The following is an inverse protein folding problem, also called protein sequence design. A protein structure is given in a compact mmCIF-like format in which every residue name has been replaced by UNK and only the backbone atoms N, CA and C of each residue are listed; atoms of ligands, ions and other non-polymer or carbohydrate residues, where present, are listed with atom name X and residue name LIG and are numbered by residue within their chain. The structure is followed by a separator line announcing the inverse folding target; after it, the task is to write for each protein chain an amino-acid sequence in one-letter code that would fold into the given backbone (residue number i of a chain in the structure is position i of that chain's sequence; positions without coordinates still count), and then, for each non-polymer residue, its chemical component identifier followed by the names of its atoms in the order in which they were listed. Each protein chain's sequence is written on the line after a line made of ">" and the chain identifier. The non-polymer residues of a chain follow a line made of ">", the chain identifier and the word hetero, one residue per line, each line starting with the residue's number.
data_IF_601780345872
#
_entry.id   IF_601780345872
#
_cell.length_a   1.000
_cell.length_b   1.000
_cell.length_c   1.000
_cell.angle_alpha   90.00
_cell.angle_beta   90.00
_cell.angle_gamma   90.00
#
_symmetry.space_group_name_H-M   'P 1'
#
loop_
_entity.id
_entity.type
_entity.pdbx_description
1 polymer ?
#
# COMPACT_ATOMS: atom_id res chain seq x y z
N UNK A 1 -88.85 28.12 10.22
CA UNK A 1 -87.72 28.59 9.94
C UNK A 1 -87.12 27.07 9.54
N UNK A 2 -86.70 26.62 8.18
CA UNK A 2 -86.42 25.22 7.97
C UNK A 2 -84.78 25.02 8.00
N UNK A 3 -84.56 24.29 9.28
CA UNK A 3 -82.97 24.16 9.40
C UNK A 3 -81.97 23.71 7.93
N UNK A 4 -80.96 24.21 7.77
CA UNK A 4 -80.20 23.50 6.90
C UNK A 4 -79.69 22.31 7.02
N UNK A 5 -79.78 20.89 6.10
CA UNK A 5 -79.11 20.00 6.13
C UNK A 5 -77.73 19.83 6.27
N UNK A 6 -76.75 18.96 7.37
CA UNK A 6 -75.59 18.61 7.33
C UNK A 6 -75.14 18.50 5.46
N UNK A 7 -73.75 18.90 5.27
CA UNK A 7 -73.06 18.42 4.29
C UNK A 7 -72.32 17.41 4.28
N UNK A 8 -72.54 16.10 3.08
CA UNK A 8 -71.69 15.55 3.26
C UNK A 8 -70.41 15.01 3.47
N UNK A 9 -69.53 14.10 4.45
CA UNK A 9 -68.50 14.51 4.51
C UNK A 9 -67.58 13.96 3.46
N UNK A 10 -66.20 14.37 3.29
CA UNK A 10 -65.10 13.56 2.58
C UNK A 10 -65.17 12.69 2.47
N UNK A 11 -64.91 11.78 0.97
CA UNK A 11 -64.65 10.16 1.70
C UNK A 11 -63.43 10.24 1.56
N UNK A 12 -62.87 9.01 2.39
CA UNK A 12 -61.40 9.06 1.99
C UNK A 12 -60.63 8.62 0.67
N UNK A 13 -59.59 9.28 0.58
CA UNK A 13 -58.67 8.75 -0.27
C UNK A 13 -58.01 7.68 -0.26
N UNK A 14 -58.19 6.47 -1.54
CA UNK A 14 -57.56 5.52 -2.02
C UNK A 14 -55.71 5.73 -1.29
N UNK A 15 -55.42 4.23 -0.39
CA UNK A 15 -54.12 3.85 -0.64
C UNK A 15 -53.25 3.82 -1.24
N UNK A 16 -52.17 4.44 -1.58
CA UNK A 16 -51.20 3.98 -2.40
C UNK A 16 -51.02 2.20 -2.74
N UNK A 17 -50.87 1.94 -4.17
CA UNK A 17 -50.22 0.84 -4.07
C UNK A 17 -49.19 0.10 -3.40
N UNK A 18 -48.69 -1.04 -3.02
CA UNK A 18 -47.84 -1.29 -2.79
C UNK A 18 -46.43 -1.58 -3.97
N UNK A 19 -45.23 -0.98 -3.75
CA UNK A 19 -44.33 -0.85 -4.92
C UNK A 19 -43.69 -2.37 -5.18
N UNK A 20 -43.32 -3.02 -6.36
CA UNK A 20 -43.00 -4.71 -6.38
C UNK A 20 -41.78 -4.38 -5.67
N UNK A 21 -41.22 -5.23 -5.51
CA UNK A 21 -39.95 -5.78 -4.78
C UNK A 21 -38.92 -6.05 -5.78
N UNK A 22 -38.26 -5.56 -5.43
CA UNK A 22 -36.73 -5.50 -6.27
C UNK A 22 -36.44 -6.98 -6.48
N UNK A 23 -36.27 -7.49 -8.02
CA UNK A 23 -35.77 -8.79 -8.20
C UNK A 23 -34.96 -9.16 -7.06
N UNK A 24 -34.10 -10.58 -6.92
CA UNK A 24 -32.99 -11.19 -6.15
C UNK A 24 -32.38 -10.80 -7.49
N UNK A 25 -30.87 -10.49 -7.14
CA UNK A 25 -29.52 -10.56 -7.70
C UNK A 25 -28.87 -12.50 -7.53
N UNK A 26 -28.39 -12.51 -8.71
CA UNK A 26 -27.79 -13.91 -9.03
C UNK A 26 -26.41 -13.80 -7.89
N UNK A 27 -26.50 -15.21 -7.37
CA UNK A 27 -25.70 -15.38 -6.45
C UNK A 27 -24.52 -15.63 -7.11
N UNK A 28 -23.18 -15.29 -6.76
CA UNK A 28 -21.69 -15.63 -7.11
C UNK A 28 -21.84 -16.98 -6.85
N UNK A 29 -21.54 -17.97 -8.02
CA UNK A 29 -20.85 -19.45 -7.77
C UNK A 29 -19.74 -19.13 -6.40
N UNK A 30 -19.63 -19.89 -5.95
CA UNK A 30 -18.81 -20.80 -4.69
C UNK A 30 -17.90 -21.21 -5.32
N UNK A 31 -16.83 -20.53 -6.02
CA UNK A 31 -15.45 -21.66 -6.05
C UNK A 31 -14.94 -22.08 -5.03
N UNK A 32 -14.63 -23.24 -4.73
CA UNK A 32 -13.94 -23.63 -3.17
C UNK A 32 -12.93 -23.26 -2.40
N UNK A 33 -12.55 -22.82 -1.34
CA UNK A 33 -11.20 -22.17 -1.02
C UNK A 33 -10.66 -23.18 -0.18
N UNK A 34 -9.93 -24.41 -0.75
CA UNK A 34 -9.26 -24.88 -0.01
C UNK A 34 -7.52 -25.16 -0.27
N UNK A 35 -6.99 -24.57 1.13
CA UNK A 35 -5.99 -24.30 0.99
C UNK A 35 -5.23 -22.94 1.39
N UNK A 36 -4.78 -23.35 2.75
CA UNK A 36 -3.81 -22.21 3.63
C UNK A 36 -2.51 -21.86 3.25
N UNK A 37 -2.23 -20.77 3.05
CA UNK A 37 -0.68 -20.80 3.47
C UNK A 37 -0.59 -20.48 4.64
N UNK A 38 1.02 -20.71 4.71
CA UNK A 38 1.22 -20.66 6.66
C UNK A 38 1.62 -19.20 6.76
N UNK A 39 1.52 -18.71 7.45
CA UNK A 39 1.36 -17.06 7.97
C UNK A 39 3.11 -17.22 7.80
N UNK A 40 3.98 -15.86 7.10
CA UNK A 40 5.15 -15.49 7.28
C UNK A 40 5.35 -14.20 8.06
N UNK A 41 5.11 -14.55 9.42
CA UNK A 41 5.29 -13.54 10.32
C UNK A 41 7.03 -13.00 10.12
N UNK A 42 7.41 -12.22 9.38
CA UNK A 42 8.74 -11.54 10.07
C UNK A 42 8.86 -10.54 11.08
N UNK A 43 9.00 -11.06 12.01
CA UNK A 43 9.35 -10.48 13.15
C UNK A 43 10.64 -10.14 13.35
N UNK A 44 11.57 -9.20 13.43
CA UNK A 44 13.09 -9.61 13.48
C UNK A 44 12.99 -8.26 14.92
N UNK A 45 13.80 -9.25 15.55
CA UNK A 45 14.15 -8.04 16.99
C UNK A 45 15.61 -7.48 16.91
N UNK A 46 15.50 -6.24 17.42
CA UNK A 46 16.25 -5.04 17.54
C UNK A 46 17.68 -5.42 17.89
N UNK A 47 19.09 -5.51 17.21
CA UNK A 47 20.42 -5.78 18.48
C UNK A 47 20.07 -4.31 19.30
N UNK A 48 20.11 -5.00 20.39
CA UNK A 48 21.02 -4.04 21.77
C UNK A 48 22.78 -3.68 21.19
N UNK A 49 23.46 -2.36 21.34
CA UNK A 49 24.93 -2.16 21.14
C UNK A 49 25.03 -2.81 22.58
N UNK A 50 26.29 -3.58 22.61
CA UNK A 50 27.30 -3.28 24.25
C UNK A 50 28.20 -3.59 23.25
N UNK A 51 29.39 -2.55 23.36
CA UNK A 51 30.78 -2.64 23.35
C UNK A 51 31.19 -2.68 25.25
N UNK A 52 32.24 -3.22 25.77
CA UNK A 52 33.70 -2.20 25.39
C UNK A 52 34.73 -3.31 25.33
N UNK A 53 35.61 -2.10 24.95
CA UNK A 53 37.01 -2.74 25.26
C UNK A 53 37.76 -3.31 26.17
N UNK A 54 39.24 -3.92 26.14
CA UNK A 54 39.95 -2.96 27.02
C UNK A 54 41.58 -4.46 26.47
N UNK A 55 42.27 -4.00 26.06
CA UNK A 55 44.27 -4.69 26.55
C UNK A 55 44.44 -5.67 25.79
N UNK A 56 45.12 -6.21 24.81
CA UNK A 56 46.96 -5.59 25.39
C UNK A 56 47.17 -7.09 26.72
N UNK A 57 48.68 -8.03 25.82
CA UNK A 57 49.76 -7.35 24.97
C UNK A 57 50.27 -9.38 24.75
N UNK A 58 50.83 -9.75 24.21
CA UNK A 58 51.95 -10.07 23.35
C UNK A 58 52.86 -11.40 23.45
N UNK A 59 53.89 -11.59 22.88
CA UNK A 59 53.36 -13.09 21.90
C UNK A 59 54.02 -14.23 21.92
N UNK A 60 54.34 -15.49 21.32
CA UNK A 60 55.60 -15.91 20.60
C UNK A 60 55.50 -16.93 20.18
N UNK A 61 56.48 -17.14 19.25
CA UNK A 61 56.30 -17.76 18.01
C UNK A 61 55.99 -19.39 17.97
N UNK A 62 55.81 -20.29 16.79
CA UNK A 62 56.50 -21.20 16.39
C UNK A 62 56.52 -21.08 14.86
N UNK A 63 57.14 -21.55 14.11
CA UNK A 63 57.38 -21.61 12.91
C UNK A 63 57.44 -23.68 12.91
N UNK A 64 56.21 -24.24 11.65
CA UNK A 64 56.35 -25.53 11.36
C UNK A 64 55.93 -25.52 10.02
N UNK A 65 56.66 -25.77 9.33
CA UNK A 65 56.64 -26.03 7.60
C UNK A 65 55.43 -27.19 7.58
N UNK A 66 54.49 -26.79 7.04
CA UNK A 66 53.73 -27.32 6.70
C UNK A 66 53.76 -27.51 4.61
N UNK A 67 53.64 -28.65 4.36
CA UNK A 67 53.94 -28.96 3.05
C UNK A 67 52.85 -28.95 2.10
N UNK A 68 53.09 -28.20 0.55
CA UNK A 68 52.10 -27.49 -0.51
C UNK A 68 50.94 -28.98 -0.54
N UNK A 69 49.99 -29.11 -0.25
CA UNK A 69 48.72 -29.74 0.03
C UNK A 69 48.57 -30.08 -1.83
N UNK A 70 48.64 -31.06 -2.93
CA UNK A 70 47.84 -30.36 -4.29
C UNK A 70 46.51 -29.90 -4.23
N UNK A 71 46.46 -29.21 -4.81
CA UNK A 71 45.37 -28.83 -5.63
C UNK A 71 44.64 -29.66 -5.83
N UNK A 72 43.11 -29.68 -5.31
CA UNK A 72 42.42 -30.08 -6.19
C UNK A 72 41.67 -29.30 -7.02
N UNK A 73 41.44 -29.78 -8.29
CA UNK A 73 40.97 -29.29 -9.01
C UNK A 73 39.73 -28.73 -9.09
N UNK A 74 39.80 -27.26 -9.40
CA UNK A 74 39.16 -25.63 -9.19
C UNK A 74 38.08 -26.80 -10.08
N UNK A 75 36.45 -26.64 -9.00
CA UNK A 75 35.32 -27.12 -9.81
C UNK A 75 35.23 -25.87 -10.75
N UNK A 76 34.42 -26.47 -11.92
CA UNK A 76 34.10 -25.88 -13.02
C UNK A 76 33.25 -24.40 -12.42
N UNK A 77 33.74 -23.33 -12.62
CA UNK A 77 33.20 -21.95 -12.05
C UNK A 77 31.75 -21.86 -12.98
N UNK A 78 30.59 -22.90 -11.92
CA UNK A 78 29.07 -22.47 -12.19
C UNK A 78 28.71 -21.15 -12.60
N UNK A 79 28.20 -20.94 -13.70
CA UNK A 79 27.32 -19.76 -14.39
C UNK A 79 26.38 -18.70 -12.85
N UNK A 80 26.68 -18.24 -13.36
CA UNK A 80 25.54 -17.27 -12.07
C UNK A 80 24.24 -17.49 -12.78
N UNK A 81 23.13 -18.44 -12.18
CA UNK A 81 21.95 -18.73 -12.21
C UNK A 81 21.14 -17.57 -12.00
N UNK A 82 20.22 -17.18 -12.66
CA UNK A 82 19.20 -15.62 -12.55
C UNK A 82 18.76 -16.19 -11.72
N UNK A 83 18.50 -15.01 -10.66
CA UNK A 83 17.37 -15.00 -9.32
C UNK A 83 16.37 -15.52 -9.18
N UNK A 84 16.07 -16.40 -8.47
CA UNK A 84 14.12 -16.79 -8.68
C UNK A 84 13.16 -15.48 -8.24
N UNK A 85 12.32 -15.86 -9.09
CA UNK A 85 11.10 -14.89 -8.74
C UNK A 85 10.81 -14.27 -7.02
N UNK A 86 10.67 -15.25 -6.33
CA UNK A 86 10.81 -14.92 -4.82
C UNK A 86 12.07 -14.03 -4.21
N UNK A 87 13.31 -14.36 -4.93
CA UNK A 87 14.42 -13.66 -4.33
C UNK A 87 14.16 -12.39 -5.37
N UNK A 88 13.75 -12.35 -6.13
CA UNK A 88 13.59 -10.96 -6.59
C UNK A 88 11.79 -9.82 -6.36
N UNK A 89 11.32 -10.33 -5.67
CA UNK A 89 10.03 -10.04 -5.22
C UNK A 89 10.35 -9.65 -3.49
N UNK A 90 11.68 -10.42 -3.01
CA UNK A 90 11.91 -10.00 -1.54
C UNK A 90 13.25 -8.92 -1.71
N UNK A 91 13.75 -8.87 -2.77
CA UNK A 91 14.80 -7.79 -2.90
C UNK A 91 13.73 -5.97 -3.27
N UNK A 92 12.74 -6.49 -3.80
CA UNK A 92 11.85 -5.24 -4.28
C UNK A 92 11.46 -4.61 -2.93
N UNK A 93 11.03 -6.14 -2.18
CA UNK A 93 9.90 -5.51 -1.08
C UNK A 93 10.79 -4.95 -0.23
N UNK A 94 12.21 -5.34 -0.04
CA UNK A 94 13.32 -4.37 0.81
C UNK A 94 13.25 -2.73 0.31
N UNK A 95 13.10 -2.66 -1.10
CA UNK A 95 13.30 -1.60 -1.29
C UNK A 95 12.39 -0.48 -1.55
N UNK A 96 11.46 -0.90 -1.61
CA UNK A 96 9.84 -0.73 -1.41
C UNK A 96 9.56 0.12 0.34
N UNK A 97 10.23 -1.03 1.18
CA UNK A 97 9.94 -0.67 2.39
C UNK A 97 10.73 0.41 2.89
N UNK A 98 11.88 0.99 2.44
CA UNK A 98 12.76 1.72 2.57
C UNK A 98 11.59 3.00 2.09
N UNK A 99 11.18 2.95 0.53
CA UNK A 99 10.44 4.00 -0.17
C UNK A 99 9.18 4.10 0.82
N UNK A 100 8.79 3.36 1.78
CA UNK A 100 7.31 3.71 2.23
C UNK A 100 7.67 4.59 3.27
N UNK A 101 8.65 4.53 3.99
CA UNK A 101 9.74 5.37 5.11
C UNK A 101 9.81 6.45 4.32
N UNK A 102 10.24 6.62 3.43
CA UNK A 102 10.36 7.71 2.84
C UNK A 102 8.99 8.54 2.47
N UNK A 103 8.42 7.76 2.25
CA UNK A 103 6.71 8.43 1.87
C UNK A 103 5.74 9.06 3.23
N UNK A 104 6.34 8.18 4.53
CA UNK A 104 5.25 8.57 5.65
C UNK A 104 6.21 9.36 6.19
N UNK A 105 6.85 9.72 6.21
CA UNK A 105 8.03 11.56 6.47
C UNK A 105 7.78 12.49 5.64
N UNK A 106 7.41 11.93 4.44
CA UNK A 106 7.05 13.53 3.60
C UNK A 106 5.56 13.50 3.90
N UNK A 107 4.89 12.41 4.14
CA UNK A 107 3.48 12.83 4.56
C UNK A 107 2.81 13.29 5.55
N UNK A 108 3.53 12.64 6.53
CA UNK A 108 3.69 13.54 8.05
C UNK A 108 4.15 15.15 7.99
N UNK A 109 5.47 15.57 7.06
CA UNK A 109 5.50 16.93 7.06
C UNK A 109 4.89 17.54 5.83
N UNK A 110 3.69 17.11 5.79
CA UNK A 110 3.05 17.49 4.06
C UNK A 110 4.03 17.69 2.95
N UNK A 111 4.83 17.44 2.75
CA UNK A 111 6.05 17.51 1.70
C UNK A 111 5.39 17.10 0.55
N UNK A 112 4.45 18.30 -0.29
CA UNK A 112 4.59 17.60 -1.84
C UNK A 112 5.39 17.34 -2.59
N UNK A 113 6.49 18.20 -2.40
CA UNK A 113 7.26 18.00 -3.37
C UNK A 113 8.18 16.77 -3.48
N UNK A 114 8.37 16.06 -2.10
CA UNK A 114 8.85 14.92 -2.50
C UNK A 114 7.75 13.61 -2.63
N UNK A 115 6.73 13.90 -2.99
CA UNK A 115 5.28 13.34 -3.22
C UNK A 115 5.54 13.15 -4.49
N UNK A 116 5.37 14.40 -5.20
CA UNK A 116 5.04 14.93 -6.79
C UNK A 116 6.40 14.10 -7.11
N UNK A 117 7.91 14.41 -6.81
CA UNK A 117 8.75 13.62 -7.27
C UNK A 117 9.01 12.15 -7.65
N UNK A 118 8.16 11.70 -7.39
CA UNK A 118 7.90 10.06 -7.56
C UNK A 118 6.44 9.94 -8.84
N UNK A 119 6.20 11.16 -9.24
CA UNK A 119 4.80 11.01 -10.03
C UNK A 119 5.85 10.83 -11.53
N UNK A 120 5.52 10.07 -12.66
CA UNK A 120 5.67 10.37 -13.81
C UNK A 120 5.12 11.42 -14.51
N UNK A 121 6.33 11.65 -15.27
CA UNK A 121 6.31 13.45 -15.89
C UNK A 121 5.00 13.00 -17.05
N UNK A 122 4.63 11.54 -17.44
CA UNK A 122 3.38 11.85 -18.16
C UNK A 122 2.16 11.46 -17.26
N UNK A 123 1.64 11.53 -15.88
CA UNK A 123 1.30 11.48 -15.24
C UNK A 123 0.78 10.33 -14.45
N UNK A 124 -0.50 9.85 -13.78
CA UNK A 124 -0.73 8.47 -13.26
C UNK A 124 -1.81 8.02 -14.08
N UNK A 125 -1.96 6.54 -14.30
CA UNK A 125 -2.86 5.92 -14.80
C UNK A 125 -3.76 5.69 -14.00
N UNK A 126 -5.18 5.96 -14.42
CA UNK A 126 -6.29 6.11 -14.08
C UNK A 126 -7.15 5.10 -14.87
N UNK A 127 -7.78 3.79 -15.18
CA UNK A 127 -8.27 2.97 -15.67
C UNK A 127 -7.81 3.19 -16.91
N UNK A 128 -8.73 3.66 -18.12
CA UNK A 128 -8.19 3.88 -19.54
C UNK A 128 -7.71 5.48 -19.25
N UNK A 129 -7.94 5.92 -18.18
CA UNK A 129 -7.49 8.03 -18.17
C UNK A 129 -5.99 7.90 -17.81
N UNK A 130 -5.34 8.72 -18.14
CA UNK A 130 -4.27 9.49 -17.27
C UNK A 130 -4.35 10.98 -16.62
N UNK A 131 -4.21 10.98 -15.43
CA UNK A 131 -3.88 12.03 -14.48
C UNK A 131 -2.72 13.04 -14.70
N UNK A 132 -2.69 14.18 -15.57
CA UNK A 132 -1.66 14.21 -15.49
C UNK A 132 -0.82 14.86 -14.24
N UNK A 133 0.91 15.09 -14.10
CA UNK A 133 1.06 15.26 -13.43
C UNK A 133 1.15 16.55 -12.23
N UNK A 134 0.82 17.54 -13.41
CA UNK A 134 0.38 19.15 -12.86
C UNK A 134 -1.29 19.05 -12.19
N UNK A 135 -2.19 17.92 -12.32
CA UNK A 135 -3.38 18.33 -11.75
C UNK A 135 -3.28 16.91 -10.25
N UNK A 136 -1.82 16.67 -10.46
CA UNK A 136 -1.94 15.67 -9.27
C UNK A 136 -1.28 16.53 -7.78
N UNK A 137 -0.32 17.45 -8.50
CA UNK A 137 0.46 18.74 -7.69
C UNK A 137 -0.72 19.36 -7.23
N UNK A 138 -1.19 20.25 -8.35
CA UNK A 138 -2.37 21.10 -7.29
C UNK A 138 -3.39 20.73 -6.74
N UNK A 139 -3.72 19.28 -6.79
CA UNK A 139 -4.73 18.76 -5.62
C UNK A 139 -4.29 18.18 -4.69
N UNK A 140 -3.04 17.58 -4.44
CA UNK A 140 -2.31 17.35 -3.16
C UNK A 140 -1.89 18.71 -2.63
N UNK A 141 -1.51 19.96 -3.09
CA UNK A 141 -1.76 21.29 -2.12
C UNK A 141 -2.85 21.72 -1.86
N UNK A 142 -4.08 21.51 -2.48
CA UNK A 142 -5.04 22.16 -2.13
C UNK A 142 -5.89 21.48 -0.85
N UNK A 143 -5.88 21.83 0.03
CA UNK A 143 -6.81 21.59 1.05
C UNK A 143 -8.16 20.99 1.18
N UNK A 144 -8.57 21.81 0.04
CA UNK A 144 -10.32 21.38 -0.27
C UNK A 144 -10.24 20.02 -1.29
N UNK A 145 -9.64 19.54 -1.88
CA UNK A 145 -9.61 18.59 -2.70
C UNK A 145 -9.22 17.32 -1.76
N UNK A 146 -9.61 15.90 -2.55
CA UNK A 146 -9.85 14.59 -1.86
C UNK A 146 -8.88 14.58 -1.62
N UNK A 147 -7.45 14.47 -2.37
CA UNK A 147 -6.63 13.43 -2.48
C UNK A 147 -5.67 14.15 -1.19
N UNK A 148 -5.56 15.59 -1.67
CA UNK A 148 -4.72 16.10 -0.30
C UNK A 148 -5.66 15.33 1.21
N UNK A 149 -7.46 15.82 1.33
CA UNK A 149 -7.79 15.11 2.29
C UNK A 149 -7.79 13.83 2.57
N UNK A 150 -7.26 12.49 1.74
CA UNK A 150 -7.00 11.42 2.08
C UNK A 150 -5.62 11.57 2.93
N UNK A 151 -4.61 12.06 1.76
CA UNK A 151 -2.84 11.93 2.35
C UNK A 151 -2.91 12.94 3.60
N UNK A 152 -3.10 14.29 3.54
CA UNK A 152 -2.75 14.74 5.13
C UNK A 152 -3.58 14.99 6.10
N UNK A 153 -5.33 14.86 5.01
CA UNK A 153 -6.20 15.17 6.36
C UNK A 153 -6.64 16.86 5.26
N UNK A 154 -7.65 16.80 5.76
CA UNK A 154 -9.03 18.19 5.52
C UNK A 154 -10.14 18.00 5.16
N UNK A 155 -10.91 19.51 4.80
CA UNK A 155 -12.32 19.30 4.38
C UNK A 155 -12.33 18.75 3.24
N UNK A 156 -11.79 18.34 2.45
CA UNK A 156 -11.79 17.58 1.09
C UNK A 156 -12.23 15.80 1.27
N UNK A 157 -11.66 15.90 2.36
CA UNK A 157 -12.12 13.93 2.32
C UNK A 157 -13.10 13.79 3.72
N UNK A 158 -14.24 13.30 3.76
CA UNK A 158 -14.94 12.50 4.55
C UNK A 158 -14.78 10.91 4.32
N UNK A 159 -13.68 10.78 6.02
CA UNK A 159 -13.55 9.48 5.93
C UNK A 159 -14.92 8.23 6.59
N UNK A 160 -14.50 7.02 5.75
CA UNK A 160 -15.62 5.99 6.44
C UNK A 160 -15.66 5.39 7.58
N UNK A 161 -16.27 5.26 8.63
CA UNK A 161 -16.39 4.64 9.79
C UNK A 161 -15.49 3.23 10.28
N UNK A 162 -14.86 3.63 10.71
CA UNK A 162 -13.25 2.00 10.92
C UNK A 162 -12.19 2.44 9.98
N UNK A 163 -12.03 3.55 9.48
CA UNK A 163 -10.95 3.70 8.57
C UNK A 163 -10.49 4.86 9.05
N UNK A 164 -8.90 5.62 9.04
CA UNK A 164 -8.28 6.73 9.54
C UNK A 164 -8.82 8.18 8.87
N UNK A 165 -8.91 9.23 9.56
CA UNK A 165 -9.16 10.37 8.66
C UNK A 165 -8.37 10.42 7.14
N UNK A 166 -7.39 10.43 7.25
CA UNK A 166 -6.25 10.72 6.85
C UNK A 166 -4.80 9.38 6.68
N UNK A 167 -3.98 9.83 5.95
CA UNK A 167 -2.52 8.83 5.60
C UNK A 167 -1.98 9.18 6.93
N UNK A 168 -1.76 10.43 6.83
CA UNK A 168 -0.91 11.19 7.57
C UNK A 168 -1.55 10.91 9.76
N UNK A 169 -2.67 10.66 9.87
CA UNK A 169 -3.28 11.11 10.87
C UNK A 169 -3.14 9.62 11.40
N UNK A 170 -3.45 8.17 10.43
CA UNK A 170 -3.31 7.25 10.83
C UNK A 170 -1.72 6.95 11.53
N UNK A 171 -0.59 7.54 10.58
CA UNK A 171 0.92 7.49 10.83
C UNK A 171 0.82 8.45 12.70
N UNK A 172 0.07 9.42 12.84
CA UNK A 172 0.17 9.65 14.15
C UNK A 172 -0.89 9.13 15.04
N UNK A 173 -1.78 9.00 14.89
CA UNK A 173 -2.74 8.69 16.01
C UNK A 173 -2.23 7.19 16.58
N UNK A 174 -1.67 6.09 15.46
CA UNK A 174 -1.98 4.81 15.06
C UNK A 174 -0.67 4.39 16.32
N UNK A 175 -1.39 3.36 17.66
CA UNK A 175 0.23 2.69 18.44
C UNK A 175 1.55 2.73 17.40
N UNK A 176 0.79 1.70 16.38
CA UNK A 176 1.72 1.13 15.58
C UNK A 176 1.25 0.95 13.79
N UNK A 177 2.47 1.39 13.04
CA UNK A 177 1.94 0.90 11.71
C UNK A 177 2.70 0.33 11.18
N UNK A 178 2.11 -1.07 10.29
CA UNK A 178 2.87 -1.97 9.55
C UNK A 178 2.88 -1.57 8.34
N UNK A 179 4.33 -1.89 7.33
CA UNK A 179 4.15 -1.58 5.52
C UNK A 179 4.02 -2.65 5.46
N UNK A 180 2.80 -3.10 4.33
CA UNK A 180 2.70 -4.24 3.62
C UNK A 180 3.26 -3.77 2.30
N UNK A 181 3.75 -4.68 1.56
CA UNK A 181 4.56 -4.96 0.31
C UNK A 181 3.25 -5.97 -0.21
N UNK A 182 2.50 -5.75 -1.13
CA UNK A 182 1.73 -7.03 -1.81
C UNK A 182 2.64 -6.90 -3.25
N UNK A 183 2.22 -7.77 -4.20
CA UNK A 183 2.87 -7.98 -5.63
C UNK A 183 1.54 -8.28 -6.04
N UNK A 184 0.33 -7.67 -7.14
CA UNK A 184 -0.66 -7.61 -7.95
C UNK A 184 -0.24 -8.19 -9.13
N UNK A 185 -1.13 -9.28 -9.34
CA UNK A 185 -1.15 -9.55 -10.81
C UNK A 185 -1.34 -8.39 -11.96
N UNK A 186 0.03 -8.10 -12.67
CA UNK A 186 -0.24 -7.14 -13.62
C UNK A 186 0.67 -7.99 -15.25
N UNK A 187 -0.30 -7.81 -16.24
CA UNK A 187 0.49 -8.46 -17.34
C UNK A 187 1.77 -7.81 -17.93
N UNK A 188 1.80 -6.60 -17.82
CA UNK A 188 2.60 -5.44 -18.44
C UNK A 188 4.27 -5.91 -16.97
N UNK A 189 3.92 -6.18 -16.11
CA UNK A 189 5.11 -6.61 -14.63
C UNK A 189 5.46 -7.91 -14.93
N UNK A 190 5.07 -8.98 -15.60
CA UNK A 190 5.62 -10.15 -15.53
C UNK A 190 4.80 -11.11 -14.51
N UNK A 191 6.00 -12.02 -14.15
CA UNK A 191 5.88 -13.10 -13.30
C UNK A 191 6.32 -12.17 -11.82
N UNK A 192 6.87 -11.21 -11.81
CA UNK A 192 7.09 -10.46 -10.67
C UNK A 192 5.39 -9.89 -9.81
N UNK A 193 4.95 -9.33 -10.61
CA UNK A 193 3.53 -8.73 -10.44
C UNK A 193 4.19 -7.20 -9.89
N UNK A 194 3.02 -6.37 -10.51
CA UNK A 194 3.30 -4.78 -10.02
C UNK A 194 3.40 -4.91 -8.14
N UNK A 195 4.26 -4.37 -7.73
CA UNK A 195 4.60 -4.10 -6.63
C UNK A 195 3.81 -3.17 -5.72
N UNK A 196 2.97 -3.38 -4.73
CA UNK A 196 2.10 -2.39 -3.87
C UNK A 196 2.46 -2.25 -2.50
N UNK A 197 2.52 -0.64 -1.91
CA UNK A 197 2.71 -0.63 -0.61
C UNK A 197 1.59 -0.30 -0.01
N UNK A 198 1.05 -0.97 0.96
CA UNK A 198 -0.07 -0.67 1.79
C UNK A 198 0.76 -0.15 3.70
N UNK A 199 -0.54 0.56 4.11
CA UNK A 199 0.04 1.09 5.47
C UNK A 199 -0.83 0.15 6.34
N UNK A 200 -0.45 -0.69 7.51
CA UNK A 200 -1.63 -1.14 8.08
C UNK A 200 -1.56 0.00 9.09
N UNK A 201 -2.48 -0.45 10.35
CA UNK A 201 -3.00 -0.42 11.81
C UNK A 201 -3.94 -1.19 12.41
N UNK A 202 -3.65 -1.82 13.50
CA UNK A 202 -5.19 -2.84 14.24
C UNK A 202 -5.79 -1.77 14.47
N UNK A 203 -7.11 -2.29 13.98
CA UNK A 203 -8.04 -2.24 14.17
C UNK A 203 -8.43 -0.83 13.48
N UNK A 204 -7.87 -0.34 12.60
CA UNK A 204 -7.97 0.89 11.74
C UNK A 204 -7.98 0.56 10.22
N UNK A 205 -8.56 1.03 9.58
CA UNK A 205 -8.66 0.61 7.66
C UNK A 205 -7.58 2.27 7.61
N UNK A 206 -6.81 1.84 6.03
CA UNK A 206 -6.52 2.62 5.55
C UNK A 206 -7.19 3.47 4.49
N UNK A 207 -6.83 4.88 4.71
CA UNK A 207 -7.44 5.78 3.55
C UNK A 207 -6.83 5.59 2.07
N UNK A 208 -7.93 5.56 1.12
CA UNK A 208 -7.62 5.19 -0.08
C UNK A 208 -6.73 3.88 -0.60
N UNK A 209 -6.31 3.61 -1.63
CA UNK A 209 -5.90 2.92 -2.73
C UNK A 209 -4.36 2.46 -2.36
N UNK A 210 -4.10 1.14 -2.56
CA UNK A 210 -2.46 0.80 -1.99
C UNK A 210 -1.52 1.55 -3.26
N UNK A 211 -0.72 1.76 -2.42
CA UNK A 211 0.71 3.08 -3.43
C UNK A 211 0.95 2.08 -4.74
N UNK A 212 0.81 1.75 -5.80
CA UNK A 212 1.70 0.04 -6.32
C UNK A 212 2.78 1.48 -7.50
N UNK A 213 3.37 0.81 -7.41
CA UNK A 213 5.13 1.36 -8.14
C UNK A 213 5.35 0.37 -9.72
N UNK A 214 6.44 0.99 -10.09
CA UNK A 214 7.41 0.67 -11.17
C UNK A 214 8.68 0.86 -10.84
N UNK A 215 9.93 -0.13 -11.67
CA UNK A 215 10.74 0.99 -11.33
C UNK A 215 11.61 0.54 -12.74
N UNK A 216 11.44 2.29 -13.08
CA UNK A 216 12.23 2.82 -14.45
C UNK A 216 13.74 3.72 -14.26
N UNK A 217 14.76 3.47 -15.02
CA UNK A 217 15.92 4.14 -14.39
C UNK A 217 16.53 4.29 -13.35
N UNK A 218 16.47 3.08 -12.62
CA UNK A 218 17.05 2.76 -11.27
C UNK A 218 16.09 3.45 -10.34
N UNK A 219 15.10 4.09 -10.59
CA UNK A 219 14.20 4.67 -9.59
C UNK A 219 12.49 4.37 -9.59
N UNK A 220 11.88 4.44 -8.19
CA UNK A 220 10.63 3.97 -8.39
C UNK A 220 9.80 4.93 -8.64
N UNK A 221 8.27 4.74 -9.12
CA UNK A 221 7.47 5.92 -9.74
C UNK A 221 6.32 5.49 -9.39
N UNK A 222 5.15 6.20 -8.86
CA UNK A 222 3.89 5.97 -8.94
C UNK A 222 3.59 4.98 -10.36
N UNK A 223 2.64 4.09 -10.60
CA UNK A 223 1.67 3.50 -11.57
C UNK A 223 0.67 4.07 -11.50
N UNK A 224 -0.33 3.95 -10.60
CA UNK A 224 -1.67 4.17 -10.39
C UNK A 224 -2.18 4.97 -9.77
N UNK A 225 -2.93 5.90 -9.84
CA UNK A 225 -3.83 6.48 -9.81
C UNK A 225 -4.09 7.20 -8.21
N UNK A 226 -3.18 8.26 -7.36
CA UNK A 226 -3.85 8.12 -5.78
C UNK A 226 -5.12 8.43 -5.50
N UNK A 227 -6.02 8.38 -6.48
CA UNK A 227 -7.64 8.58 -6.82
C UNK A 227 -8.23 7.67 -7.08
N UNK A 228 -9.55 7.42 -7.11
CA UNK A 228 -10.87 6.44 -7.50
C UNK A 228 -10.45 6.83 -8.63
N UNK A 229 -10.54 5.59 -9.33
CA UNK A 229 -10.95 5.99 -10.94
C UNK A 229 -12.68 5.34 -11.21
N UNK A 230 -13.32 6.33 -11.11
CA UNK A 230 -14.63 6.29 -11.52
C UNK A 230 -14.89 6.84 -13.14
#
# INVERSE_FOLDING_TARGET
>A
MKRPRPRPRPRPRPRPRPRPRPRPRPRPRLSNPGRTPPDSRCSIPRPRLRSPAVRALVPLLLAALAAPAPAAPAAPAEKPTPPSVEARRDRIARELIQLAGELQRAIEAEDVATIVARVPAGGLRCGPRVVPRERVERELRSETSWLHGVLFGGPGHVPSPGVARSLRALFREASEVAVLVAFRRDPAAGAVGLPCVDYRAPGLGTPGAPLCFERRDGRWWFTESLYPCR
#
